data_IF_412865420465
#
_entry.id   IF_412865420465
#
_cell.length_a   1.000
_cell.length_b   1.000
_cell.length_c   1.000
_cell.angle_alpha   90.00
_cell.angle_beta   90.00
_cell.angle_gamma   90.00
#
_symmetry.space_group_name_H-M   'P 1'
#
loop_
_entity.id
_entity.type
_entity.pdbx_description
1 polymer ?
#
# COMPACT_ATOMS: atom_id res chain seq x y z
N UNK A 1 -5.77 6.35 18.29
CA UNK A 1 -6.29 6.42 17.16
C UNK A 1 -5.50 5.36 16.59
N UNK A 2 -5.90 4.05 15.76
CA UNK A 2 -5.19 3.07 15.34
C UNK A 2 -4.42 3.18 14.01
N UNK A 3 -2.69 3.49 14.24
CA UNK A 3 -2.10 3.17 13.26
C UNK A 3 -2.19 2.10 12.40
N UNK A 4 -2.91 0.81 13.02
CA UNK A 4 -3.00 -0.09 12.44
C UNK A 4 -4.08 -0.36 11.10
N UNK A 5 -4.55 0.36 10.46
CA UNK A 5 -5.88 0.72 9.40
C UNK A 5 -5.20 1.24 8.07
N UNK A 6 -3.93 1.92 7.87
CA UNK A 6 -3.64 2.17 6.97
C UNK A 6 -2.62 1.52 6.12
N UNK A 7 -3.60 0.55 5.19
CA UNK A 7 -2.93 -0.24 4.40
C UNK A 7 -3.61 0.20 3.64
N UNK A 8 -3.01 1.12 2.31
CA UNK A 8 -3.75 2.02 1.07
C UNK A 8 -3.54 0.44 0.17
N UNK A 9 -2.83 -0.12 0.09
CA UNK A 9 -2.70 -0.68 -1.16
C UNK A 9 -3.36 -2.46 -0.95
N UNK A 10 -3.77 -3.30 -1.81
CA UNK A 10 -4.32 -4.40 -1.46
C UNK A 10 -4.65 -5.60 -2.91
N UNK A 11 -4.15 -6.34 -3.04
CA UNK A 11 -4.30 -7.16 -4.05
C UNK A 11 -5.94 -7.94 -4.37
N UNK A 12 -5.72 -7.44 -5.07
CA UNK A 12 -7.29 -7.62 -6.01
C UNK A 12 -6.88 -9.70 -7.38
N UNK A 13 -7.70 -10.29 -6.96
CA UNK A 13 -7.32 -11.38 -8.12
C UNK A 13 -8.65 -11.10 -9.30
N UNK A 14 -8.45 -10.78 -10.26
CA UNK A 14 -9.57 -10.62 -11.52
C UNK A 14 -8.79 -11.76 -13.21
N UNK A 15 -9.93 -12.61 -13.14
CA UNK A 15 -9.71 -13.32 -14.61
C UNK A 15 -8.33 -13.95 -14.63
N UNK A 16 -8.04 -14.14 -13.93
CA UNK A 16 -6.41 -15.33 -13.84
C UNK A 16 -5.03 -14.32 -13.53
N UNK A 17 -5.52 -13.17 -13.84
CA UNK A 17 -4.67 -12.64 -13.05
C UNK A 17 -4.49 -11.56 -11.58
N UNK A 18 -3.16 -11.42 -11.01
CA UNK A 18 -3.41 -10.00 -10.34
C UNK A 18 -3.12 -9.19 -10.32
N UNK A 19 -4.04 -8.43 -9.37
CA UNK A 19 -4.15 -6.50 -9.51
C UNK A 19 -3.78 -5.78 -8.15
N UNK A 20 -2.76 -4.90 -8.21
CA UNK A 20 -2.28 -4.75 -7.17
C UNK A 20 -3.20 -3.23 -7.47
N UNK A 21 -4.26 -2.54 -6.15
CA UNK A 21 -5.29 -1.37 -5.94
C UNK A 21 -4.46 -0.61 -4.83
N UNK A 22 -5.15 0.74 -5.50
CA UNK A 22 -5.04 1.88 -4.04
C UNK A 22 -5.70 1.70 -3.34
N UNK A 23 -6.27 2.62 -3.05
CA UNK A 23 -7.21 2.96 -1.74
C UNK A 23 -8.01 3.45 -2.78
N UNK A 24 -7.87 4.10 -3.50
CA UNK A 24 -8.80 4.64 -4.64
C UNK A 24 -9.66 3.87 -5.40
N UNK A 25 -9.57 2.36 -5.28
CA UNK A 25 -9.27 1.24 -6.04
C UNK A 25 -8.89 1.46 -7.69
N UNK A 26 -7.56 1.81 -7.93
CA UNK A 26 -6.94 1.92 -9.10
C UNK A 26 -5.57 1.30 -8.96
N UNK A 27 -6.10 0.72 -10.28
CA UNK A 27 -5.20 -1.22 -10.61
C UNK A 27 -3.68 -0.04 -10.66
N UNK A 28 -2.72 -0.19 -9.99
CA UNK A 28 -0.93 0.47 -9.70
C UNK A 28 0.10 -0.65 -10.60
N UNK A 29 -0.43 -1.87 -10.42
CA UNK A 29 0.18 -2.74 -10.84
C UNK A 29 -0.75 -4.27 -11.35
N UNK A 30 -0.58 -4.97 -12.34
CA UNK A 30 -1.12 -5.80 -12.80
C UNK A 30 0.04 -7.15 -13.29
N UNK A 31 -0.16 -8.16 -12.99
CA UNK A 31 0.71 -9.39 -13.18
C UNK A 31 0.13 -10.97 -12.94
N UNK A 32 0.33 -11.83 -13.63
CA UNK A 32 0.01 -13.01 -13.56
C UNK A 32 0.40 -14.11 -12.45
N UNK A 33 1.44 -13.39 -11.50
CA UNK A 33 2.02 -14.03 -10.42
C UNK A 33 1.69 -13.76 -9.03
N UNK A 34 1.28 -14.37 -8.25
CA UNK A 34 0.53 -13.95 -6.85
C UNK A 34 1.66 -13.53 -6.22
N UNK A 35 2.53 -13.90 -6.39
CA UNK A 35 3.88 -14.12 -5.31
C UNK A 35 4.14 -12.82 -5.06
N UNK A 36 4.64 -11.93 -6.81
CA UNK A 36 4.92 -10.53 -7.13
C UNK A 36 3.81 -9.79 -6.49
N UNK A 37 2.45 -9.47 -6.50
CA UNK A 37 1.79 -8.94 -6.59
C UNK A 37 1.78 -8.34 -4.89
N UNK A 38 1.80 -10.21 -4.45
CA UNK A 38 1.67 -10.16 -2.84
C UNK A 38 2.97 -8.77 -1.81
N UNK A 39 4.23 -9.29 -2.67
CA UNK A 39 5.09 -8.55 -2.38
C UNK A 39 5.07 -7.17 -2.35
N UNK A 40 4.60 -6.87 -3.90
CA UNK A 40 4.66 -5.30 -4.10
C UNK A 40 3.75 -4.66 -3.53
N UNK A 41 2.58 -5.22 -2.69
CA UNK A 41 1.59 -4.57 -2.01
C UNK A 41 2.46 -4.61 -0.55
N UNK A 42 3.28 -5.75 0.09
CA UNK A 42 3.64 -5.75 1.09
C UNK A 42 5.28 -4.44 1.14
N UNK A 43 5.83 -4.15 -0.03
CA UNK A 43 6.75 -3.22 -0.02
C UNK A 43 6.05 -1.62 -0.02
N UNK A 44 4.94 -1.26 -0.87
CA UNK A 44 4.10 -0.13 -0.86
C UNK A 44 3.61 0.34 0.71
N UNK A 45 2.69 -1.03 1.00
CA UNK A 45 2.45 -0.37 2.11
C UNK A 45 3.46 -0.56 3.55
N UNK A 46 4.86 -0.97 3.20
CA UNK A 46 6.13 -0.35 4.35
C UNK A 46 6.46 0.73 3.99
N UNK A 47 6.69 1.27 2.49
CA UNK A 47 7.04 2.45 2.08
C UNK A 47 6.06 3.77 2.51
N UNK A 48 4.59 3.73 2.13
CA UNK A 48 3.63 4.33 3.19
C UNK A 48 3.77 4.59 4.39
N UNK A 49 3.74 3.34 5.16
CA UNK A 49 3.82 3.68 6.64
C UNK A 49 5.40 4.13 7.12
N UNK A 50 6.37 4.26 6.39
CA UNK A 50 7.56 4.40 6.90
C UNK A 50 7.78 6.18 6.30
N UNK A 51 6.74 6.89 5.27
CA UNK A 51 6.67 7.80 4.83
C UNK A 51 5.68 8.62 5.54
N UNK A 52 4.99 7.75 5.69
CA UNK A 52 3.70 8.57 6.75
C UNK A 52 4.14 9.12 8.31
N UNK A 53 5.20 8.08 8.68
CA UNK A 53 5.83 8.16 10.32
C UNK A 53 6.94 9.18 10.01
N UNK A 54 7.50 9.49 8.85
CA UNK A 54 8.31 10.40 8.34
C UNK A 54 7.34 12.01 8.63
N UNK A 55 6.58 12.02 7.53
CA UNK A 55 5.62 13.23 7.58
C UNK A 55 5.02 13.65 8.78
N UNK A 56 4.46 12.69 9.78
CA UNK A 56 3.95 12.88 10.48
C UNK A 56 4.23 13.42 11.87
N UNK A 57 6.05 12.81 12.05
CA UNK A 57 7.16 13.26 13.06
C UNK A 57 7.49 15.00 12.34
N UNK A 58 7.00 15.27 11.49
CA UNK A 58 7.87 16.69 11.11
C UNK A 58 6.49 17.76 11.47
N UNK A 59 5.62 17.09 11.04
CA UNK A 59 4.55 18.09 11.94
C UNK A 59 4.17 18.06 13.42
N UNK A 60 4.75 17.58 14.29
CA UNK A 60 4.41 17.63 15.66
C UNK A 60 5.80 18.34 16.36
N UNK A 61 6.64 18.51 15.03
CA UNK A 61 7.77 19.94 16.21
C UNK A 61 7.66 21.01 15.54
N UNK A 62 6.75 21.24 14.76
CA UNK A 62 6.68 22.74 14.23
C UNK A 62 5.43 23.10 15.24
N UNK A 63 5.49 22.77 16.25
CA UNK A 63 4.57 23.80 17.43
C UNK A 63 5.39 24.08 18.92
#
# INVERSE_FOLDING_TARGET
MNDEELSPYRVNTNQGCYQVLDASEQTVLETPNAVTAEHYVDLLNKAFKSGFKKGFRKARVGQ
#
